data_IF_199102244787
#
_entry.id   IF_199102244787
#
_cell.length_a   1.000
_cell.length_b   1.000
_cell.length_c   1.000
_cell.angle_alpha   90.00
_cell.angle_beta   90.00
_cell.angle_gamma   90.00
#
_symmetry.space_group_name_H-M   'P 1'
#
loop_
_entity.id
_entity.type
_entity.pdbx_description
1 polymer ?
#
# COMPACT_ATOMS: atom_id res chain seq x y z
N UNK A 1 -2.71 -8.60 -1.04
CA UNK A 1 -3.72 -7.38 -0.28
C UNK A 1 -4.31 -6.65 -1.21
N UNK A 2 -5.33 -6.49 -1.60
CA UNK A 2 -6.38 -5.60 -2.52
C UNK A 2 -6.73 -3.60 -1.56
N UNK A 3 -6.11 -2.26 -2.12
CA UNK A 3 -6.19 -1.58 -1.62
C UNK A 3 -7.12 -0.58 -2.34
N UNK A 4 -7.42 0.75 -2.30
CA UNK A 4 -8.34 1.26 -3.42
C UNK A 4 -7.64 2.53 -2.63
N UNK A 5 -7.65 3.67 -3.86
CA UNK A 5 -7.38 5.02 -3.53
C UNK A 5 -8.98 6.12 -3.72
N UNK A 6 -8.94 6.75 -2.08
CA UNK A 6 -10.41 7.03 -2.01
C UNK A 6 -9.75 8.61 -1.70
N UNK A 7 -9.41 9.08 -1.92
CA UNK A 7 -9.02 11.00 -2.30
C UNK A 7 -7.16 10.99 -2.43
N UNK A 8 -6.94 12.58 -2.28
CA UNK A 8 -5.69 12.97 -2.31
C UNK A 8 -4.72 13.03 -3.59
N UNK A 9 -3.76 13.38 -4.29
CA UNK A 9 -3.27 13.47 -5.06
C UNK A 9 -1.57 12.61 -4.97
N UNK A 10 -1.70 10.90 -5.74
CA UNK A 10 -0.48 10.18 -5.90
C UNK A 10 0.27 10.49 -6.47
N UNK A 11 1.66 10.16 -6.49
CA UNK A 11 3.10 10.13 -7.66
C UNK A 11 2.66 8.86 -7.82
N UNK A 12 2.76 9.00 -9.21
CA UNK A 12 2.89 7.33 -10.03
C UNK A 12 3.89 7.61 -11.38
N UNK A 13 4.34 6.25 -11.04
CA UNK A 13 5.78 6.16 -12.08
C UNK A 13 5.15 4.64 -12.88
N UNK A 14 6.01 4.52 -13.72
CA UNK A 14 6.14 3.09 -14.63
C UNK A 14 7.07 2.30 -14.68
N UNK A 15 7.10 1.11 -13.78
CA UNK A 15 8.27 0.08 -13.49
C UNK A 15 7.60 -1.30 -14.27
N UNK A 16 8.74 -2.24 -14.59
CA UNK A 16 8.31 -3.90 -15.24
C UNK A 16 7.76 -4.56 -13.71
N UNK A 17 6.93 -5.16 -14.32
CA UNK A 17 5.95 -5.74 -13.35
C UNK A 17 6.73 -7.02 -12.89
N UNK A 18 7.04 -7.12 -11.68
CA UNK A 18 7.99 -8.47 -10.95
C UNK A 18 7.32 -9.80 -10.97
N UNK A 19 5.76 -9.33 -11.32
CA UNK A 19 4.70 -10.74 -11.42
C UNK A 19 3.29 -10.41 -11.96
N UNK A 20 2.67 -11.20 -12.15
CA UNK A 20 1.36 -10.97 -12.64
C UNK A 20 0.76 -9.97 -11.63
N UNK A 21 0.05 -8.93 -11.65
CA UNK A 21 0.06 -7.41 -10.62
C UNK A 21 -1.57 -7.40 -11.33
N UNK A 22 -2.39 -6.59 -10.48
CA UNK A 22 -3.82 -6.49 -10.23
C UNK A 22 -4.12 -5.26 -9.90
N UNK A 23 -4.45 -4.85 -10.79
CA UNK A 23 -4.67 -3.03 -10.04
C UNK A 23 -5.52 -3.11 -8.80
N UNK A 24 -5.00 -1.93 -7.60
CA UNK A 24 -4.90 -2.09 -6.21
C UNK A 24 -4.17 -3.20 -5.80
N UNK A 25 -3.38 -3.96 -6.30
CA UNK A 25 -2.40 -4.76 -5.65
C UNK A 25 -1.29 -3.61 -4.60
N UNK A 26 -1.51 -3.82 -3.70
CA UNK A 26 -0.33 -3.43 -2.77
C UNK A 26 0.93 -4.49 -2.97
N UNK A 27 2.08 -4.42 -3.34
CA UNK A 27 3.62 -4.80 -3.18
C UNK A 27 4.60 -4.09 -3.16
N UNK A 28 5.50 -5.10 -2.85
CA UNK A 28 7.03 -4.71 -2.49
C UNK A 28 7.83 -4.22 -3.81
N UNK A 29 8.23 -3.26 -4.03
CA UNK A 29 9.23 -2.94 -5.39
C UNK A 29 10.74 -2.87 -4.22
N UNK A 30 11.68 -3.77 -4.48
CA UNK A 30 12.78 -3.56 -3.82
C UNK A 30 12.25 -3.76 -2.24
N UNK A 31 12.31 -2.39 -1.55
CA UNK A 31 12.37 -2.43 0.12
C UNK A 31 11.05 -0.90 -0.07
N UNK A 32 10.23 -0.70 -0.77
CA UNK A 32 9.60 0.52 -1.27
C UNK A 32 7.96 -0.41 -1.53
N UNK A 33 6.97 -0.30 -0.56
CA UNK A 33 5.55 -0.57 -0.76
C UNK A 33 4.88 0.73 -1.68
N UNK A 34 4.55 -0.17 -3.01
CA UNK A 34 3.92 0.02 -4.19
C UNK A 34 2.67 -0.12 -4.26
N UNK A 35 1.83 0.46 -5.33
CA UNK A 35 0.28 0.31 -5.54
C UNK A 35 0.09 0.17 -6.88
N UNK A 36 -0.14 -0.92 -7.47
CA UNK A 36 -0.66 -1.11 -8.67
C UNK A 36 -1.88 -0.49 -9.24
N UNK A 37 -1.61 0.83 -10.32
CA UNK A 37 -2.74 1.25 -10.99
C UNK A 37 -3.19 0.82 -12.02
N UNK A 38 -2.76 0.04 -12.77
CA UNK A 38 -3.03 -1.14 -14.23
C UNK A 38 -3.02 -2.48 -13.82
N UNK A 39 -3.97 -3.15 -14.45
CA UNK A 39 -3.77 -4.61 -13.95
C UNK A 39 -2.04 -4.50 -15.36
N UNK A 40 -1.16 -6.40 -14.92
CA UNK A 40 0.22 -6.42 -15.99
C UNK A 40 0.05 -7.61 -15.56
N UNK A 41 0.83 -8.21 -16.65
CA UNK A 41 1.53 -9.95 -16.67
C UNK A 41 2.69 -9.32 -16.07
N UNK A 42 3.59 -10.59 -15.92
CA UNK A 42 5.07 -10.73 -15.40
C UNK A 42 5.99 -10.32 -16.45
N UNK A 43 6.95 -9.00 -16.51
CA UNK A 43 7.41 -8.74 -17.30
C UNK A 43 7.17 -7.33 -17.92
N UNK A 44 5.79 -7.16 -17.90
CA UNK A 44 4.94 -5.91 -18.48
C UNK A 44 5.16 -4.91 -18.13
N UNK A 45 5.14 -3.93 -18.60
CA UNK A 45 5.12 -2.51 -17.88
C UNK A 45 3.95 -2.44 -17.53
N UNK A 46 4.26 -1.24 -15.81
CA UNK A 46 2.93 -1.00 -14.85
C UNK A 46 3.01 -0.12 -14.60
N UNK A 47 1.71 0.61 -14.34
CA UNK A 47 1.59 2.08 -13.70
C UNK A 47 1.63 1.57 -12.35
N UNK A 48 2.72 2.24 -11.24
CA UNK A 48 2.15 2.07 -9.48
C UNK A 48 2.21 3.65 -9.14
N UNK A 49 1.13 3.13 -8.06
CA UNK A 49 1.69 4.47 -7.52
C UNK A 49 3.04 4.65 -6.12
N UNK A 50 3.93 5.24 -5.89
CA UNK A 50 5.21 4.86 -5.22
C UNK A 50 4.56 5.99 -3.35
N UNK A 51 4.05 7.13 -3.83
CA UNK A 51 3.61 8.09 -2.10
C UNK A 51 2.11 8.66 -2.99
N UNK A 52 1.92 9.81 -1.72
CA UNK A 52 0.70 10.13 -1.49
C UNK A 52 -0.95 9.35 -1.80
N UNK A 53 -1.97 10.42 -2.17
CA UNK A 53 -3.35 9.54 -2.25
C UNK A 53 -3.15 9.11 -0.83
N UNK A 54 -4.68 8.75 -0.54
CA UNK A 54 -4.89 8.29 0.67
C UNK A 54 -6.22 6.94 0.30
N UNK A 55 -5.74 6.13 0.79
CA UNK A 55 -5.53 4.49 0.73
C UNK A 55 -6.94 3.85 1.44
N UNK A 56 -7.75 3.30 1.16
CA UNK A 56 -8.18 1.94 2.28
C UNK A 56 -8.04 0.97 1.57
N UNK A 57 -7.56 0.00 2.66
CA UNK A 57 -7.16 -1.66 2.58
C UNK A 57 -8.09 -1.99 3.89
N UNK A 58 -8.31 -3.42 3.33
CA UNK A 58 -9.49 -4.47 4.11
C UNK A 58 -8.68 -5.26 4.45
N UNK A 59 -7.54 -5.98 4.46
CA UNK A 59 -6.96 -6.72 5.20
C UNK A 59 -5.87 -6.33 5.91
N UNK A 60 -6.55 -6.35 7.27
CA UNK A 60 -5.59 -5.84 8.75
C UNK A 60 -5.19 -6.98 9.24
N UNK A 61 -3.50 -6.89 9.57
CA UNK A 61 -3.21 -7.95 10.88
C UNK A 61 -4.27 -8.09 12.16
N UNK A 62 -4.11 -9.29 12.71
CA UNK A 62 -4.62 -9.53 13.75
C UNK A 62 -4.39 -8.75 14.92
N UNK A 63 -3.28 -7.69 15.29
CA UNK A 63 -3.40 -6.54 15.91
C UNK A 63 -3.56 -5.13 14.94
N UNK A 64 -4.82 -5.15 14.99
CA UNK A 64 -4.71 -3.48 14.19
C UNK A 64 -4.02 -2.21 14.70
N UNK A 65 -3.56 -1.54 13.57
CA UNK A 65 -3.24 -0.26 14.16
C UNK A 65 -3.61 0.32 14.30
N UNK A 66 -3.45 1.32 14.99
CA UNK A 66 -4.17 2.65 15.70
C UNK A 66 -4.24 4.07 14.57
N UNK A 67 -5.40 4.82 14.84
CA UNK A 67 -5.32 6.16 14.24
C UNK A 67 -4.29 6.64 14.56
N UNK A 68 -3.21 7.55 13.80
CA UNK A 68 -1.86 8.23 13.80
C UNK A 68 -0.83 7.49 14.16
N UNK A 69 -1.11 6.35 13.91
CA UNK A 69 0.14 5.50 14.18
C UNK A 69 1.11 5.61 12.74
N UNK A 70 2.16 5.07 12.92
CA UNK A 70 3.06 4.40 11.42
C UNK A 70 2.13 2.99 11.39
N UNK A 71 2.29 2.79 9.87
CA UNK A 71 1.77 1.41 9.08
C UNK A 71 3.24 0.92 8.63
N UNK A 72 3.41 -0.32 8.82
CA UNK A 72 4.16 -1.69 7.59
C UNK A 72 3.12 -2.40 7.36
N UNK A 73 4.02 -2.84 6.04
CA UNK A 73 3.46 -4.00 5.26
C UNK A 73 4.88 -4.96 4.92
N UNK A 74 4.47 -6.11 4.90
CA UNK A 74 4.78 -7.34 4.05
C UNK A 74 4.38 -7.37 2.48
N UNK A 75 3.37 -6.53 1.84
CA UNK A 75 2.55 -6.87 1.15
C UNK A 75 1.02 -8.17 1.06
N UNK A 76 1.66 -8.59 2.19
CA UNK A 76 0.24 -9.47 2.70
C UNK A 76 -0.65 -8.94 3.49
N UNK A 77 -0.36 -8.16 3.70
CA UNK A 77 -1.29 -7.65 5.48
C UNK A 77 -0.64 -5.96 5.46
N UNK A 78 -1.63 -4.81 5.84
CA UNK A 78 -1.46 -3.81 6.61
C UNK A 78 -1.33 -4.08 8.19
N UNK A 79 -0.43 -3.71 8.95
CA UNK A 79 0.25 -3.49 10.30
C UNK A 79 0.72 -2.57 11.13
N UNK A 80 -0.10 -2.63 12.31
CA UNK A 80 0.91 -1.35 13.34
C UNK A 80 2.56 -1.81 13.82
N UNK A 81 2.93 -2.88 13.83
CA UNK A 81 4.06 -3.70 14.39
C UNK A 81 5.37 -3.02 13.42
N UNK A 82 6.60 -2.36 13.20
CA UNK A 82 7.69 -2.33 12.86
C UNK A 82 8.25 -3.68 11.77
N UNK A 83 7.37 -4.62 12.20
CA UNK A 83 7.62 -6.04 11.18
C UNK A 83 7.53 -5.45 9.87
N UNK A 84 7.88 -5.08 8.99
CA UNK A 84 7.69 -5.05 7.81
C UNK A 84 8.23 -3.79 7.02
N UNK A 85 7.90 -3.48 5.49
CA UNK A 85 8.31 -1.86 5.06
C UNK A 85 7.30 -1.24 5.35
N UNK A 86 7.71 0.08 5.38
CA UNK A 86 6.88 1.46 6.24
C UNK A 86 6.19 1.82 5.14
N UNK A 87 5.18 2.17 5.16
CA UNK A 87 3.43 2.15 4.26
C UNK A 87 3.32 3.32 3.97
N UNK A 88 3.39 4.06 5.31
CA UNK A 88 2.34 5.53 5.74
C UNK A 88 2.13 5.40 6.95
N UNK A 89 0.90 6.07 7.16
CA UNK A 89 0.33 6.95 8.67
C UNK A 89 -1.22 6.63 8.35
N UNK A 90 -1.73 5.33 9.21
CA UNK A 90 -2.85 5.28 9.62
C UNK A 90 -3.88 6.52 9.83
N UNK A 91 -4.98 6.83 9.05
CA UNK A 91 -5.74 8.04 9.07
C UNK A 91 -7.42 7.40 10.27
N UNK A 92 -7.90 6.43 9.85
CA UNK A 92 -8.89 6.18 10.55
C UNK A 92 -8.92 4.21 10.62
N UNK A 93 -9.11 3.53 11.77
CA UNK A 93 -9.28 2.35 11.86
C UNK A 93 -10.19 1.64 12.31
N UNK A 94 -11.20 0.35 11.82
CA UNK A 94 -12.12 -0.11 12.13
C UNK A 94 -11.92 -1.40 12.41
N UNK A 95 -12.67 -2.80 12.64
CA UNK A 95 -12.28 -3.89 12.58
C UNK A 95 -11.74 -4.16 11.49
N UNK A 96 -12.09 -4.03 10.44
CA UNK A 96 -11.64 -4.85 9.41
C UNK A 96 -11.47 -3.92 7.96
N UNK A 97 -11.25 -2.89 8.94
CA UNK A 97 -10.30 -1.76 7.79
C UNK A 97 -9.41 -0.42 7.88
N UNK A 98 -8.53 -0.04 6.98
CA UNK A 98 -7.83 0.81 7.44
C UNK A 98 -7.32 2.04 6.74
N UNK A 99 -7.96 3.00 6.76
CA UNK A 99 -7.73 4.02 5.84
C UNK A 99 -6.05 4.84 6.29
N UNK A 100 -5.41 4.78 5.14
CA UNK A 100 -4.06 5.56 5.38
C UNK A 100 -3.47 6.49 4.49
N UNK A 101 -2.94 7.62 4.73
CA UNK A 101 -1.60 8.42 3.85
C UNK A 101 -0.92 7.47 3.25
N UNK A 102 -0.53 7.21 1.92
CA UNK A 102 0.75 6.20 1.78
C UNK A 102 2.18 7.06 1.59
N UNK A 103 2.77 6.91 1.90
CA UNK A 103 4.19 7.18 2.90
C UNK A 103 5.22 6.43 2.65
N UNK A 104 5.30 5.80 1.70
CA UNK A 104 6.35 4.49 1.73
C UNK A 104 7.93 4.97 2.59
N UNK A 105 8.54 6.10 2.20
CA UNK A 105 9.71 6.34 2.76
C UNK A 105 10.10 7.36 3.83
N UNK A 106 8.79 7.41 4.64
CA UNK A 106 8.88 8.10 5.82
C UNK A 106 8.06 8.99 5.98
N UNK A 107 7.78 9.45 7.67
CA UNK A 107 6.69 10.64 7.61
C UNK A 107 7.17 11.93 7.79
#
# INVERSE_FOLDING_TARGET
MQVKLIGGVEITTKIVAPSALLRGQLFLHGNTPVIAKTDAASGAPVSVGVTGGIYEANDIDATPPVAGSTLHTDATDVNGAAAGKHLGVALTVTASKVVFLHRPNGA
#
